data_IF_396899174664
#
_entry.id   IF_396899174664
#
_cell.length_a   1.000
_cell.length_b   1.000
_cell.length_c   1.000
_cell.angle_alpha   90.00
_cell.angle_beta   90.00
_cell.angle_gamma   90.00
#
_symmetry.space_group_name_H-M   'P 1'
#
loop_
_entity.id
_entity.type
_entity.pdbx_description
1 polymer ?
#
# COMPACT_ATOMS: atom_id res chain seq x y z
N UNK A 1 -14.32 -8.73 16.46
CA UNK A 1 -12.55 -8.34 16.69
C UNK A 1 -12.86 -7.65 18.32
N UNK A 2 -12.52 -8.14 18.92
CA UNK A 2 -11.82 -7.19 20.40
C UNK A 2 -10.84 -6.36 19.68
N UNK A 3 -10.58 -4.51 20.23
CA UNK A 3 -9.85 -3.60 20.33
C UNK A 3 -8.59 -4.20 19.91
N UNK A 4 -8.08 -4.76 20.53
CA UNK A 4 -6.51 -5.49 20.60
C UNK A 4 -6.22 -5.85 19.16
N UNK A 5 -6.94 -6.87 18.61
CA UNK A 5 -7.02 -8.20 17.38
C UNK A 5 -7.18 -6.47 16.81
N UNK A 6 -8.23 -5.64 16.98
CA UNK A 6 -8.50 -4.44 15.65
C UNK A 6 -7.30 -3.99 15.24
N UNK A 7 -6.68 -3.10 16.24
CA UNK A 7 -5.35 -2.73 16.60
C UNK A 7 -4.19 -3.13 15.62
N UNK A 8 -3.31 -4.65 15.90
CA UNK A 8 -2.99 -5.45 15.74
C UNK A 8 -3.34 -5.79 13.73
N UNK A 9 -4.47 -5.85 13.21
CA UNK A 9 -4.71 -5.85 12.12
C UNK A 9 -4.35 -4.76 11.20
N UNK A 10 -4.73 -3.49 12.01
CA UNK A 10 -4.29 -2.29 11.28
C UNK A 10 -2.72 -2.12 11.27
N UNK A 11 -2.32 -1.99 12.27
CA UNK A 11 -0.83 -1.91 12.22
C UNK A 11 0.06 -3.33 11.56
N UNK A 12 -0.46 -4.14 11.27
CA UNK A 12 -0.30 -5.28 10.56
C UNK A 12 -0.32 -4.71 8.84
N UNK A 13 -1.29 -4.75 8.79
CA UNK A 13 -1.94 -4.15 7.17
C UNK A 13 -1.28 -3.23 6.99
N UNK A 14 -1.08 -1.94 7.77
CA UNK A 14 0.18 -0.49 7.21
C UNK A 14 1.08 -1.05 6.86
N UNK A 15 2.03 -1.59 8.06
CA UNK A 15 3.24 -2.30 7.28
C UNK A 15 3.55 -3.56 5.87
N UNK A 16 2.22 -4.16 5.81
CA UNK A 16 2.60 -4.95 4.33
C UNK A 16 2.04 -3.88 3.39
N UNK A 17 1.25 -2.76 3.60
CA UNK A 17 1.18 -1.66 2.76
C UNK A 17 1.95 -0.66 2.55
N UNK A 18 3.02 -0.48 3.27
CA UNK A 18 4.38 0.32 2.94
C UNK A 18 5.53 -0.35 2.35
N UNK A 19 5.76 -2.14 2.51
CA UNK A 19 6.76 -2.66 2.16
C UNK A 19 6.08 -3.10 0.65
N UNK A 20 4.82 -3.19 0.27
CA UNK A 20 4.74 -3.48 -1.12
C UNK A 20 4.38 -2.02 -1.80
N UNK A 21 3.90 -1.23 -0.91
CA UNK A 21 4.72 0.53 -2.22
C UNK A 21 5.91 0.63 -2.22
N UNK A 22 6.51 0.61 -1.23
CA UNK A 22 8.22 0.71 -1.18
C UNK A 22 9.04 -0.62 -2.56
N UNK A 23 8.60 -1.41 -2.82
CA UNK A 23 8.79 -2.39 -3.70
C UNK A 23 7.91 -1.69 -5.00
N UNK A 24 6.96 -1.56 -4.88
CA UNK A 24 6.35 -0.78 -6.17
C UNK A 24 6.92 0.46 -6.75
N UNK A 25 6.73 1.76 -5.54
CA UNK A 25 7.52 2.59 -5.44
C UNK A 25 8.65 2.86 -6.55
N UNK A 26 9.41 1.60 -6.21
CA UNK A 26 11.09 1.61 -6.75
C UNK A 26 10.62 1.14 -8.32
N UNK A 27 10.04 0.04 -8.40
CA UNK A 27 10.04 -0.07 -10.19
C UNK A 27 9.50 0.81 -10.86
N UNK A 28 7.94 1.54 -10.18
CA UNK A 28 7.50 3.10 -10.60
C UNK A 28 8.27 4.03 -11.15
N UNK A 29 8.89 4.34 -10.62
CA UNK A 29 10.42 5.23 -10.89
C UNK A 29 10.70 5.06 -12.10
N UNK A 30 11.36 3.56 -12.09
CA UNK A 30 12.27 3.45 -13.70
C UNK A 30 11.38 2.93 -14.79
N UNK A 31 9.74 3.24 -15.05
CA UNK A 31 9.28 2.72 -15.61
C UNK A 31 8.81 4.22 -16.39
N UNK A 32 8.22 4.04 -17.63
CA UNK A 32 8.18 5.50 -18.55
C UNK A 32 6.66 5.74 -17.70
N UNK A 33 6.52 7.30 -17.49
CA UNK A 33 5.25 7.68 -17.27
C UNK A 33 4.31 7.56 -18.00
N UNK A 34 2.88 7.08 -17.23
CA UNK A 34 1.87 6.81 -18.10
C UNK A 34 1.87 5.71 -19.17
N UNK A 35 3.01 4.77 -19.19
CA UNK A 35 3.21 3.76 -19.62
C UNK A 35 2.31 2.16 -18.54
N UNK A 36 1.32 1.62 -19.78
CA UNK A 36 0.59 -0.18 -18.96
C UNK A 36 1.62 -0.51 -17.87
N UNK A 37 3.21 -0.14 -18.00
CA UNK A 37 3.62 -1.01 -16.53
C UNK A 37 3.65 0.12 -15.40
N UNK A 38 4.07 1.23 -15.63
CA UNK A 38 3.58 2.31 -14.51
C UNK A 38 2.34 2.37 -13.93
N UNK A 39 1.03 2.17 -15.34
CA UNK A 39 -0.07 2.28 -14.40
C UNK A 39 -0.26 1.12 -13.34
N UNK A 40 -0.13 -0.34 -14.10
CA UNK A 40 0.40 -1.28 -13.02
C UNK A 40 0.85 -1.19 -11.29
N UNK A 41 1.62 -0.70 -11.99
CA UNK A 41 2.72 -0.08 -10.70
C UNK A 41 1.95 0.32 -9.60
N UNK A 42 1.27 1.50 -9.44
CA UNK A 42 0.44 2.20 -9.06
C UNK A 42 -0.87 1.38 -8.64
N UNK A 43 -1.98 1.06 -9.85
CA UNK A 43 -2.96 0.20 -9.38
C UNK A 43 -2.96 -0.72 -8.61
N UNK A 44 -1.91 -1.76 -8.75
CA UNK A 44 -2.02 -3.26 -8.69
C UNK A 44 -1.78 -3.14 -6.83
N UNK A 45 -1.11 -2.57 -6.16
CA UNK A 45 -0.78 -2.36 -4.70
C UNK A 45 -2.71 -2.25 -4.50
N UNK A 46 -3.48 -1.46 -4.98
CA UNK A 46 -4.73 -0.75 -4.17
C UNK A 46 -5.88 -1.86 -4.07
N UNK A 47 -5.75 -3.09 -5.38
CA UNK A 47 -6.88 -4.18 -4.94
C UNK A 47 -6.14 -4.96 -3.93
N UNK A 48 -4.48 -5.12 -3.26
CA UNK A 48 -4.21 -5.93 -2.85
C UNK A 48 -4.71 -5.55 -1.17
N UNK A 49 -4.20 -4.33 -0.81
CA UNK A 49 -4.64 -3.79 0.42
C UNK A 49 -6.05 -3.21 0.65
N UNK A 50 -6.96 -3.52 -0.23
CA UNK A 50 -8.28 -3.50 -0.65
C UNK A 50 -8.81 -4.83 0.32
N UNK A 51 -7.73 -6.14 -0.31
CA UNK A 51 -8.71 -7.40 -0.28
C UNK A 51 -7.90 -7.86 1.55
N UNK A 52 -7.14 -7.26 1.55
CA UNK A 52 -6.15 -7.61 3.07
C UNK A 52 -7.43 -7.01 4.16
N UNK A 53 -7.77 -5.31 3.87
CA UNK A 53 -9.04 -4.80 5.01
C UNK A 53 -10.55 -5.52 4.80
N UNK A 54 -10.63 -5.78 3.69
CA UNK A 54 -11.59 -6.60 3.65
C UNK A 54 -11.83 -7.59 4.32
N UNK A 55 -10.98 -8.65 4.14
CA UNK A 55 -10.62 -9.87 5.39
C UNK A 55 -10.61 -9.57 6.36
N UNK A 56 -9.79 -8.53 7.00
CA UNK A 56 -9.67 -8.22 8.01
C UNK A 56 -11.20 -7.16 8.60
N UNK A 57 -12.25 -7.75 8.00
CA UNK A 57 -13.40 -6.51 8.21
C UNK A 57 -13.04 -5.14 8.99
N UNK A 58 -11.74 -4.30 8.55
CA UNK A 58 -12.05 -3.28 9.17
C UNK A 58 -13.26 -2.53 8.60
N UNK A 59 -13.32 -1.40 9.02
CA UNK A 59 -14.43 0.22 8.18
C UNK A 59 -13.88 0.99 7.88
N UNK A 60 -14.63 1.76 6.60
CA UNK A 60 -14.06 2.20 5.82
C UNK A 60 -12.88 3.63 6.53
N UNK A 61 -13.92 3.94 7.63
CA UNK A 61 -12.51 4.72 8.31
C UNK A 61 -11.01 4.45 8.73
N UNK A 62 -10.44 3.68 8.47
CA UNK A 62 -9.00 3.41 8.27
C UNK A 62 -8.41 3.39 6.69
N UNK A 63 -9.15 3.90 5.37
CA UNK A 63 -8.93 4.17 4.00
C UNK A 63 -7.87 5.04 3.95
N UNK A 64 -8.55 6.45 4.88
CA UNK A 64 -7.36 7.15 4.60
C UNK A 64 -5.97 7.03 5.25
N UNK A 65 -5.96 6.36 6.24
CA UNK A 65 -4.74 5.97 6.97
C UNK A 65 -3.83 5.28 5.65
N UNK A 66 -4.74 3.62 5.24
CA UNK A 66 -3.77 3.14 4.77
C UNK A 66 -3.25 3.88 2.79
N UNK A 67 -4.21 4.61 2.61
CA UNK A 67 -4.21 5.62 1.41
C UNK A 67 -1.93 6.35 1.91
N UNK A 68 -2.11 7.47 3.23
CA UNK A 68 -1.24 8.12 3.19
C UNK A 68 0.07 7.00 3.35
N UNK A 69 -0.11 5.95 3.95
CA UNK A 69 0.77 4.71 3.89
C UNK A 69 1.52 4.50 3.07
N UNK A 70 0.31 4.22 2.00
CA UNK A 70 0.84 3.63 0.28
C UNK A 70 1.42 5.03 -0.76
N UNK A 71 1.09 5.87 -0.62
CA UNK A 71 1.58 7.04 -0.96
C UNK A 71 3.31 7.17 -0.25
N UNK A 72 3.41 6.91 1.18
CA UNK A 72 4.60 7.26 1.66
C UNK A 72 5.63 6.01 1.29
N UNK A 73 4.77 4.72 0.75
CA UNK A 73 5.94 3.35 0.37
C UNK A 73 6.03 4.23 -1.06
N UNK A 74 5.25 4.41 -1.41
CA UNK A 74 5.13 4.68 -3.21
C UNK A 74 6.61 5.72 -3.74
N UNK A 75 6.23 6.82 -3.15
CA UNK A 75 7.60 8.09 -2.74
C UNK A 75 8.70 7.72 -2.48
N UNK A 76 9.30 6.94 -1.21
CA UNK A 76 10.41 6.19 -0.50
C UNK A 76 10.82 5.16 -1.35
N UNK A 77 9.89 4.48 -1.91
CA UNK A 77 10.63 3.49 -2.77
C UNK A 77 10.93 4.06 -4.20
N UNK A 78 10.33 5.06 -5.02
CA UNK A 78 11.14 5.56 -5.73
C UNK A 78 12.47 6.58 -5.77
N UNK A 79 12.38 6.67 -4.55
CA UNK A 79 13.77 7.11 -3.99
C UNK A 79 15.09 6.36 -3.53
N UNK A 80 14.81 4.87 -3.52
CA UNK A 80 15.68 3.60 -3.05
C UNK A 80 16.49 3.76 -4.57
N UNK A 81 17.74 4.08 -4.91
CA UNK A 81 19.12 3.89 -5.33
C UNK A 81 19.56 2.77 -4.90
N UNK A 82 19.68 1.59 -5.52
CA UNK A 82 19.95 0.22 -5.10
C UNK A 82 20.99 -0.13 -6.22
#
# INVERSE_FOLDING_TARGET
MDVSSRTVAIVTICLITFVLNLFFGYFRAREKKFSFKWFLCIHLPIPLVAFARLYAQLDYVVIPLFLIVAVAGQIMGGKVEI
#
